data_IF_410698941487
#
_entry.id   IF_410698941487
#
_cell.length_a   1.000
_cell.length_b   1.000
_cell.length_c   1.000
_cell.angle_alpha   90.00
_cell.angle_beta   90.00
_cell.angle_gamma   90.00
#
_symmetry.space_group_name_H-M   'P 1'
#
loop_
_entity.id
_entity.type
_entity.pdbx_description
1 polymer ?
#
# COMPACT_ATOMS: atom_id res chain seq x y z
N UNK A 1 14.06 14.98 -2.46
CA UNK A 1 12.56 15.09 -2.25
C UNK A 1 12.38 13.88 -1.56
N UNK A 2 12.05 14.37 -0.30
CA UNK A 2 12.03 13.31 1.18
C UNK A 2 10.97 12.54 0.42
N UNK A 3 11.09 11.07 1.27
CA UNK A 3 10.52 9.94 0.92
C UNK A 3 9.20 10.35 1.94
N UNK A 4 8.42 11.10 1.68
CA UNK A 4 7.08 12.08 2.18
C UNK A 4 6.79 10.76 3.16
N UNK A 5 7.27 10.63 4.10
CA UNK A 5 6.06 10.38 5.32
C UNK A 5 4.91 11.44 5.14
N UNK A 6 3.88 11.57 4.33
CA UNK A 6 2.99 11.98 3.87
C UNK A 6 2.11 11.10 4.15
N UNK A 7 1.70 10.64 5.60
CA UNK A 7 1.10 10.01 6.21
C UNK A 7 -0.41 10.72 6.18
N UNK A 8 -1.03 10.63 5.12
CA UNK A 8 -2.55 11.14 5.67
C UNK A 8 -3.70 10.25 4.72
N UNK A 9 -3.88 9.25 5.62
CA UNK A 9 -5.24 8.31 5.53
C UNK A 9 -6.24 8.86 6.09
N UNK A 10 -7.29 9.94 5.53
CA UNK A 10 -8.08 9.44 6.13
C UNK A 10 -8.89 8.29 6.78
N UNK A 11 -9.20 8.34 8.34
CA UNK A 11 -9.94 6.64 8.49
C UNK A 11 -10.71 6.14 7.53
N UNK A 12 -10.31 5.01 6.53
CA UNK A 12 -11.42 4.11 6.06
C UNK A 12 -11.29 2.68 6.36
N UNK A 13 -12.38 2.49 6.64
CA UNK A 13 -12.54 0.85 7.31
C UNK A 13 -12.42 0.22 6.12
N UNK A 14 -12.23 -1.02 6.41
CA UNK A 14 -12.46 -1.92 5.16
C UNK A 14 -10.69 -2.79 4.51
N UNK A 15 -11.09 -3.28 3.53
CA UNK A 15 -9.57 -3.48 2.76
C UNK A 15 -9.41 -2.66 1.58
N UNK A 16 -8.58 -2.66 1.30
CA UNK A 16 -8.06 -1.57 0.60
C UNK A 16 -7.13 -2.71 -1.11
N UNK A 17 -8.14 -2.00 -2.49
CA UNK A 17 -7.18 -2.94 -3.46
C UNK A 17 -6.51 -1.48 -4.25
N UNK A 18 -5.54 -1.41 -4.55
CA UNK A 18 -4.82 -0.39 -5.20
C UNK A 18 -4.67 -0.94 -6.93
N UNK A 19 -4.73 -0.27 -8.07
CA UNK A 19 -4.23 -0.52 -9.40
C UNK A 19 -3.63 0.26 -9.90
N UNK A 20 -2.69 0.11 -10.71
CA UNK A 20 -1.46 0.35 -11.00
C UNK A 20 -1.94 0.74 -12.59
N UNK A 21 -2.23 1.86 -12.87
CA UNK A 21 -2.48 2.03 -14.22
C UNK A 21 -1.51 2.05 -15.61
N UNK A 22 -0.36 2.76 -14.92
CA UNK A 22 0.73 2.58 -16.12
C UNK A 22 2.09 2.25 -15.33
N UNK A 23 3.04 1.54 -15.92
CA UNK A 23 4.18 1.67 -15.24
C UNK A 23 5.11 2.81 -15.23
N UNK A 24 5.89 2.97 -14.70
CA UNK A 24 6.89 4.16 -13.97
C UNK A 24 8.10 3.58 -14.00
N UNK A 25 9.19 4.59 -14.73
CA UNK A 25 10.45 3.76 -14.80
C UNK A 25 11.11 4.95 -13.49
N UNK A 26 10.99 5.20 -12.84
CA UNK A 26 11.55 5.64 -11.38
C UNK A 26 10.24 6.68 -10.39
N UNK A 27 10.16 5.99 -9.24
CA UNK A 27 9.41 6.27 -8.64
C UNK A 27 7.94 5.79 -8.81
N UNK A 28 7.31 6.59 -7.57
CA UNK A 28 5.19 5.98 -7.92
C UNK A 28 5.41 4.77 -6.93
N UNK A 29 6.27 4.12 -6.07
CA UNK A 29 5.87 2.75 -5.27
C UNK A 29 5.01 2.82 -4.25
N UNK A 30 3.84 1.88 -3.95
CA UNK A 30 3.39 2.16 -2.53
C UNK A 30 4.50 1.54 -1.57
N UNK A 31 4.83 2.30 -0.39
CA UNK A 31 5.68 2.03 0.70
C UNK A 31 4.82 1.77 1.29
N UNK A 32 5.42 0.36 2.56
CA UNK A 32 4.31 -0.05 3.64
C UNK A 32 5.65 0.49 4.90
N UNK A 33 6.00 1.35 6.10
CA UNK A 33 7.01 1.69 6.85
C UNK A 33 7.22 0.88 7.72
N UNK A 34 5.79 0.08 8.44
CA UNK A 34 6.07 -0.33 9.45
C UNK A 34 5.46 -2.15 9.22
N UNK A 35 5.46 -2.74 8.01
CA UNK A 35 5.60 -3.97 7.71
C UNK A 35 6.91 -4.60 7.95
N UNK A 36 6.59 -5.68 8.67
CA UNK A 36 7.40 -7.38 8.68
C UNK A 36 8.64 -7.55 7.53
N UNK A 37 8.00 -7.52 6.90
CA UNK A 37 8.16 -7.73 5.63
C UNK A 37 9.37 -7.05 4.79
N UNK A 38 10.16 -7.68 4.01
CA UNK A 38 11.28 -7.12 3.38
C UNK A 38 10.59 -6.69 1.95
N UNK A 39 11.05 -5.93 0.85
CA UNK A 39 10.88 -6.02 -0.12
C UNK A 39 11.27 -7.53 -1.15
N UNK A 40 10.71 -7.92 -2.22
CA UNK A 40 11.45 -8.94 -2.76
C UNK A 40 12.66 -8.48 -3.71
N UNK A 41 12.62 -7.39 -4.21
CA UNK A 41 13.59 -6.55 -4.45
C UNK A 41 14.67 -5.57 -4.25
N UNK A 42 15.62 -5.38 -4.19
CA UNK A 42 16.09 -3.42 -3.66
C UNK A 42 15.89 -3.08 -4.62
N UNK A 43 15.25 -2.12 -4.01
CA UNK A 43 15.11 -0.71 -4.90
C UNK A 43 16.12 0.40 -4.27
N UNK A 44 17.29 0.67 -5.02
CA UNK A 44 18.76 1.49 -4.95
C UNK A 44 18.07 2.72 -5.26
N UNK A 45 17.89 3.58 -3.82
CA UNK A 45 17.07 4.77 -4.23
C UNK A 45 18.35 6.27 -4.19
N UNK A 46 18.52 6.79 -5.28
CA UNK A 46 20.11 7.22 -4.99
C UNK A 46 19.72 8.55 -3.46
N UNK A 47 19.83 8.45 -2.67
CA UNK A 47 20.21 9.55 -1.55
C UNK A 47 18.97 9.23 -0.98
N UNK A 48 17.95 8.01 -0.98
CA UNK A 48 17.19 7.67 -0.33
C UNK A 48 16.83 6.52 0.09
N UNK A 49 18.07 6.00 0.87
CA UNK A 49 18.62 4.28 1.96
C UNK A 49 17.04 4.26 2.48
N UNK A 50 16.88 5.29 3.07
CA UNK A 50 15.81 4.69 4.45
C UNK A 50 14.37 4.35 3.20
N UNK A 51 14.30 4.24 2.52
CA UNK A 51 12.80 3.72 1.82
C UNK A 51 13.14 2.38 1.49
N UNK A 52 14.59 2.07 1.39
CA UNK A 52 15.04 0.85 0.52
C UNK A 52 15.30 -0.63 1.56
N UNK A 53 14.67 0.04 2.63
CA UNK A 53 14.42 -1.01 4.05
C UNK A 53 13.08 -1.51 4.22
N UNK A 54 11.98 -0.75 4.02
CA UNK A 54 10.97 -0.95 3.65
C UNK A 54 10.47 -2.01 2.81
N UNK A 55 8.73 -2.38 2.79
CA UNK A 55 8.51 -3.15 1.81
C UNK A 55 7.82 -2.21 1.06
N UNK A 56 8.55 -2.27 -0.43
CA UNK A 56 8.49 -1.70 -1.25
C UNK A 56 7.57 -2.55 -2.07
N UNK A 57 6.46 -1.60 -2.74
CA UNK A 57 5.75 -2.39 -4.19
C UNK A 57 5.86 -1.34 -5.60
N UNK A 58 6.80 -1.88 -6.54
CA UNK A 58 6.94 -1.14 -7.63
C UNK A 58 5.66 -0.95 -8.41
N UNK A 59 5.72 0.20 -9.24
CA UNK A 59 3.96 0.27 -10.06
C UNK A 59 4.02 -0.58 -10.93
N UNK A 60 3.08 -1.60 -11.93
CA UNK A 60 3.30 -2.66 -12.79
C UNK A 60 1.85 -2.24 -13.06
N UNK A 61 2.51 -1.69 -14.70
CA UNK A 61 1.06 -1.73 -15.72
C UNK A 61 0.09 -3.15 -15.16
N UNK A 62 -1.56 -2.88 -14.84
CA UNK A 62 -2.52 -3.60 -15.29
C UNK A 62 -2.55 -5.02 -14.19
N UNK A 63 -1.17 -4.35 -12.86
CA UNK A 63 -1.22 -5.24 -11.33
C UNK A 63 -2.09 -4.37 -10.24
N UNK A 64 -2.68 -5.13 -9.44
CA UNK A 64 -3.22 -4.63 -7.90
C UNK A 64 -2.37 -5.20 -6.91
N UNK A 65 -2.33 -4.31 -6.15
CA UNK A 65 -1.98 -4.76 -4.68
C UNK A 65 -3.28 -4.65 -4.05
N UNK A 66 -3.20 -5.70 -3.36
CA UNK A 66 -4.29 -5.73 -2.24
C UNK A 66 -3.67 -6.04 -0.61
N UNK A 67 -4.61 -5.47 0.28
CA UNK A 67 -3.89 -5.18 1.59
C UNK A 67 -5.19 -5.02 2.68
N UNK A 68 -5.19 -5.55 3.97
CA UNK A 68 -6.13 -5.42 4.67
C UNK A 68 -6.14 -3.79 5.42
N UNK A 69 -6.67 -3.36 5.73
CA UNK A 69 -6.15 -2.12 6.79
C UNK A 69 -7.13 -2.43 8.21
N UNK A 70 -7.54 -3.32 8.63
CA UNK A 70 -7.82 -4.03 10.10
C UNK A 70 -7.47 -5.31 10.35
N UNK A 71 -7.13 -5.55 11.54
CA UNK A 71 -7.35 -6.85 11.97
C UNK A 71 -8.56 -7.42 12.06
N UNK A 72 -8.42 -9.05 12.45
CA UNK A 72 -9.63 -9.74 12.66
C UNK A 72 -10.27 -8.92 14.08
N UNK A 73 -9.95 -8.43 14.92
CA UNK A 73 -10.85 -7.63 16.11
C UNK A 73 -11.13 -6.46 15.34
N UNK A 74 -11.37 -5.90 14.19
CA UNK A 74 -11.77 -5.02 13.53
C UNK A 74 -11.47 -3.73 14.05
N UNK A 75 -10.05 -3.51 14.37
CA UNK A 75 -9.00 -2.36 15.12
C UNK A 75 -8.03 -1.91 14.02
N UNK A 76 -7.49 -0.79 13.53
CA UNK A 76 -7.16 -0.39 12.09
C UNK A 76 -5.66 -1.17 12.48
N UNK A 77 -5.03 -1.82 11.69
CA UNK A 77 -4.11 -2.73 11.19
C UNK A 77 -2.80 -1.45 11.31
N UNK A 78 -1.80 -1.31 11.81
CA UNK A 78 -0.65 -0.29 11.84
C UNK A 78 0.79 -0.90 10.37
N UNK A 79 0.07 -2.35 10.24
CA UNK A 79 1.35 -2.38 9.00
C UNK A 79 0.29 -2.30 8.26
N UNK A 80 -0.70 -2.11 8.49
CA UNK A 80 -1.32 -1.41 6.09
C UNK A 80 -0.93 0.16 6.34
N UNK A 81 -0.39 0.72 7.31
CA UNK A 81 0.27 1.78 7.28
C UNK A 81 1.00 2.44 5.71
N UNK A 82 0.51 3.04 4.59
CA UNK A 82 1.21 3.37 3.39
C UNK A 82 1.43 4.12 2.58
N UNK A 83 2.19 4.81 1.99
CA UNK A 83 2.15 6.09 1.29
C UNK A 83 1.95 5.38 -0.09
N UNK A 84 1.36 6.20 -0.76
CA UNK A 84 0.87 5.39 -2.40
C UNK A 84 1.53 6.73 -3.48
N UNK A 85 2.76 6.20 -4.36
CA UNK A 85 2.93 7.14 -5.76
C UNK A 85 1.74 7.13 -6.21
N UNK A 86 1.56 8.50 -7.27
CA UNK A 86 1.40 8.93 -8.01
C UNK A 86 0.58 8.23 -9.46
N UNK A 87 -0.15 7.73 -10.07
CA UNK A 87 -0.76 6.74 -10.86
C UNK A 87 -1.17 5.80 -10.30
N UNK A 88 -2.13 5.92 -8.80
CA UNK A 88 -2.69 5.26 -8.54
C UNK A 88 -4.38 5.11 -8.64
N UNK A 89 -5.28 4.00 -8.48
CA UNK A 89 -6.99 4.03 -8.44
C UNK A 89 -6.95 2.66 -7.13
N UNK A 90 -7.36 3.65 -6.30
CA UNK A 90 -7.91 2.64 -4.94
C UNK A 90 -8.95 2.24 -4.81
N UNK A 91 -9.82 1.43 -4.67
CA UNK A 91 -11.12 1.46 -4.34
C UNK A 91 -10.81 0.40 -3.02
N UNK A 92 -11.79 0.71 -2.21
CA UNK A 92 -12.09 0.11 -0.54
C UNK A 92 -13.15 -0.37 -0.39
N UNK A 93 -13.26 -1.48 0.17
CA UNK A 93 -14.50 -2.63 0.18
C UNK A 93 -14.14 -3.11 1.55
N UNK A 94 -15.79 -3.38 2.40
CA UNK A 94 -15.62 -3.71 3.43
C UNK A 94 -15.70 -5.07 3.35
N UNK A 95 -15.01 -5.96 4.90
CA UNK A 95 -14.70 -7.58 4.79
C UNK A 95 -16.39 -8.35 4.89
N UNK A 96 -17.41 -7.15 5.88
CA UNK A 96 -18.57 -7.23 6.08
C UNK A 96 -19.76 -7.59 4.82
N UNK A 97 -19.03 -6.41 3.48
CA UNK A 97 -19.87 -6.40 2.59
C UNK A 97 -20.26 -7.84 1.89
N UNK A 98 -18.82 -8.77 1.96
CA UNK A 98 -18.55 -9.88 1.85
C UNK A 98 -19.43 -11.41 2.03
N UNK A 99 -19.01 -11.17 3.51
CA UNK A 99 -19.65 -12.22 4.22
C UNK A 99 -21.09 -12.08 4.72
N UNK A 100 -22.16 -11.01 4.33
CA UNK A 100 -23.68 -10.73 4.19
C UNK A 100 -24.10 -11.54 2.64
N UNK A 101 -23.40 -11.66 1.63
CA UNK A 101 -23.41 -12.45 0.83
C UNK A 101 -23.72 -13.61 0.45
N UNK A 102 -23.34 -14.34 1.34
CA UNK A 102 -23.06 -15.67 1.83
C UNK A 102 -24.11 -16.19 3.14
N UNK A 103 -24.86 -15.38 3.65
CA UNK A 103 -26.23 -15.83 4.64
C UNK A 103 -27.20 -16.50 3.36
#
# INVERSE_FOLDING_TARGET
>A
MTCQRTCNTPNRIGSSRSFYLNDVTEGGETVFPMSPERPVETIDHDGMDECSDELIVSPQKLHALLFYSMDGDNQLDTMSLHGDGVNLFTWNFDADEWSDAVD
#
